data_IF_313646450847
#
_entry.id   IF_313646450847
#
_cell.length_a   1.000
_cell.length_b   1.000
_cell.length_c   1.000
_cell.angle_alpha   90.00
_cell.angle_beta   90.00
_cell.angle_gamma   90.00
#
_symmetry.space_group_name_H-M   'P 1'
#
loop_
_entity.id
_entity.type
_entity.pdbx_description
1 polymer ?
#
# COMPACT_ATOMS: atom_id res chain seq x y z
N UNK A 1 -13.74 6.30 -6.90
CA UNK A 1 -12.27 6.04 -6.85
C UNK A 1 -11.70 6.04 -8.11
N UNK A 2 -12.22 6.19 -8.72
CA UNK A 2 -12.27 5.70 -10.69
C UNK A 2 -10.50 6.56 -10.68
N UNK A 3 -10.15 7.37 -10.53
CA UNK A 3 -9.03 8.53 -10.56
C UNK A 3 -7.32 7.69 -10.16
N UNK A 4 -7.88 7.29 -9.03
CA UNK A 4 -6.19 6.39 -8.01
C UNK A 4 -5.73 5.34 -8.99
N UNK A 5 -4.41 5.55 -8.80
CA UNK A 5 -3.43 4.57 -9.35
C UNK A 5 -3.84 3.14 -9.19
N UNK A 6 -3.42 2.32 -10.32
CA UNK A 6 -4.35 0.98 -9.87
C UNK A 6 -3.91 0.40 -9.15
N UNK A 7 -2.55 0.26 -8.42
CA UNK A 7 -1.78 -0.88 -7.02
C UNK A 7 -2.43 0.50 -5.98
N UNK A 8 -2.03 1.39 -5.88
CA UNK A 8 -3.17 1.76 -4.87
C UNK A 8 -4.74 1.68 -4.47
N UNK A 9 -5.37 1.51 -5.91
CA UNK A 9 -6.72 1.05 -5.78
C UNK A 9 -6.94 -0.37 -5.02
N UNK A 10 -6.21 -1.02 -5.66
CA UNK A 10 -5.88 -2.46 -5.18
C UNK A 10 -5.96 -2.59 -3.73
N UNK A 11 -4.50 -1.81 -3.47
CA UNK A 11 -4.56 -2.05 -1.79
C UNK A 11 -5.67 -1.59 -1.53
N UNK A 12 -6.39 -0.92 -1.96
CA UNK A 12 -7.79 -0.07 -1.00
C UNK A 12 -8.72 -0.86 -0.45
N UNK A 13 -8.86 -1.39 -1.95
CA UNK A 13 -9.86 -2.09 -2.44
C UNK A 13 -9.79 -3.73 -0.99
N UNK A 14 -8.42 -4.43 -0.95
CA UNK A 14 -7.66 -4.85 -0.15
C UNK A 14 -8.29 -5.13 1.20
N UNK A 15 -7.89 -3.75 1.58
CA UNK A 15 -7.66 -2.99 2.73
C UNK A 15 -9.47 -3.05 3.56
N UNK A 16 -9.99 -2.50 2.52
CA UNK A 16 -11.69 -2.40 3.37
C UNK A 16 -12.31 -4.36 2.77
N UNK A 17 -11.90 -5.43 1.97
CA UNK A 17 -12.58 -6.21 2.21
C UNK A 17 -12.15 -7.06 3.58
N UNK A 18 -10.75 -6.78 4.01
CA UNK A 18 -10.06 -7.13 4.87
C UNK A 18 -10.17 -6.54 6.43
N UNK A 19 -11.01 -5.58 6.58
CA UNK A 19 -11.31 -4.91 7.58
C UNK A 19 -12.77 -5.60 7.95
N UNK A 20 -13.71 -6.13 7.04
CA UNK A 20 -14.62 -6.90 7.51
C UNK A 20 -14.50 -8.06 8.22
N UNK A 21 -13.33 -8.67 8.95
CA UNK A 21 -12.53 -9.73 8.94
C UNK A 21 -11.84 -9.65 10.32
N UNK A 22 -11.65 -8.59 10.77
CA UNK A 22 -10.26 -8.17 12.13
C UNK A 22 -10.76 -7.28 12.71
N UNK A 23 -11.18 -6.79 13.94
CA UNK A 23 -10.99 -6.14 14.98
C UNK A 23 -12.04 -4.75 15.17
N UNK A 24 -12.19 -4.68 13.31
CA UNK A 24 -13.34 -3.57 13.72
C UNK A 24 -14.60 -4.33 13.63
N UNK A 25 -15.25 -4.91 14.70
CA UNK A 25 -16.85 -5.39 14.54
C UNK A 25 -17.27 -3.56 13.97
N UNK A 26 -17.86 -2.73 12.58
CA UNK A 26 -18.55 -1.95 12.56
C UNK A 26 -19.67 -2.54 12.29
N UNK A 27 -20.41 -2.22 13.35
CA UNK A 27 -21.92 -2.63 13.46
C UNK A 27 -22.56 -1.47 12.23
N UNK A 28 -23.21 -2.66 11.02
CA UNK A 28 -23.66 -2.12 10.24
C UNK A 28 -23.71 -3.15 8.96
N UNK A 29 -24.79 -2.07 7.74
CA UNK A 29 -24.38 -3.03 6.46
C UNK A 29 -22.86 -2.21 5.77
N UNK A 30 -22.70 -3.38 5.80
CA UNK A 30 -20.84 -3.77 4.68
C UNK A 30 -20.95 -2.89 3.64
N UNK A 31 -22.30 -2.62 2.98
CA UNK A 31 -22.29 -1.70 1.60
C UNK A 31 -22.53 -0.32 2.34
N UNK A 32 -23.04 0.16 3.15
CA UNK A 32 -23.02 1.39 4.03
C UNK A 32 -21.94 1.82 4.14
N UNK A 33 -21.15 1.18 4.94
CA UNK A 33 -19.88 1.23 5.54
C UNK A 33 -18.71 1.53 4.35
N UNK A 34 -18.54 0.61 3.13
CA UNK A 34 -18.11 0.78 2.08
C UNK A 34 -18.30 2.30 1.36
N UNK A 35 -19.81 2.61 1.24
CA UNK A 35 -19.95 3.92 0.64
C UNK A 35 -19.80 5.17 1.75
N UNK A 36 -19.75 5.04 3.01
CA UNK A 36 -19.36 5.77 3.65
C UNK A 36 -18.10 6.18 3.51
N UNK A 37 -17.46 5.40 3.80
CA UNK A 37 -15.77 5.54 3.54
C UNK A 37 -15.04 5.91 1.82
N UNK A 38 -15.71 5.52 0.92
CA UNK A 38 -15.43 5.94 -0.13
C UNK A 38 -15.64 7.73 -0.47
N UNK A 39 -17.12 7.65 0.13
CA UNK A 39 -17.26 9.28 0.55
C UNK A 39 -16.23 10.32 0.71
N UNK A 40 -16.00 9.72 2.23
CA UNK A 40 -14.69 10.36 3.12
C UNK A 40 -13.15 10.29 2.02
N UNK A 41 -13.13 8.99 1.37
CA UNK A 41 -11.65 9.41 0.24
C UNK A 41 -12.11 10.32 -0.22
N UNK A 42 -13.46 10.62 -1.18
CA UNK A 42 -13.72 11.40 -2.38
C UNK A 42 -13.12 12.93 -1.71
N UNK A 43 -14.15 12.79 -0.83
CA UNK A 43 -13.89 14.49 -0.02
C UNK A 43 -12.49 14.71 0.33
N UNK A 44 -11.61 13.76 0.79
CA UNK A 44 -10.59 14.63 1.19
C UNK A 44 -9.81 14.38 0.13
N UNK A 45 -9.80 13.63 -1.13
CA UNK A 45 -9.55 13.93 -2.54
C UNK A 45 -9.41 15.06 -2.86
N UNK A 46 -10.67 15.63 -2.77
CA UNK A 46 -11.26 16.70 -3.55
C UNK A 46 -10.97 18.22 -2.55
N UNK A 47 -10.19 17.43 -0.94
CA UNK A 47 -9.74 19.00 -0.46
C UNK A 47 -8.48 18.35 -0.38
N UNK A 48 -7.51 18.74 -1.23
CA UNK A 48 -6.02 18.54 -1.13
C UNK A 48 -5.40 19.16 0.43
N UNK A 49 -5.33 18.75 1.48
CA UNK A 49 -4.20 19.21 2.22
C UNK A 49 -2.70 19.14 1.93
N UNK A 50 -2.25 20.33 3.04
CA UNK A 50 -0.54 19.52 3.12
C UNK A 50 -0.39 18.62 3.59
N UNK A 51 0.17 17.49 2.67
CA UNK A 51 0.67 16.29 3.65
C UNK A 51 1.87 16.90 4.42
N UNK A 52 1.65 16.11 5.80
CA UNK A 52 2.73 16.34 6.75
C UNK A 52 3.64 15.33 6.14
N UNK A 53 4.69 15.26 6.21
CA UNK A 53 6.13 15.33 6.00
C UNK A 53 6.28 13.99 7.24
N UNK A 54 5.85 14.19 7.83
CA UNK A 54 6.05 12.81 9.42
C UNK A 54 5.28 11.92 9.02
N UNK A 55 3.90 11.95 8.66
CA UNK A 55 3.26 11.11 8.23
C UNK A 55 3.57 10.56 7.50
N UNK A 56 3.95 10.93 6.04
CA UNK A 56 4.32 10.29 4.98
C UNK A 56 5.65 9.62 5.66
N UNK A 57 6.58 9.86 6.40
CA UNK A 57 7.91 9.27 6.73
C UNK A 57 7.46 7.86 7.53
N UNK A 58 6.10 8.33 8.44
CA UNK A 58 5.91 7.21 9.53
C UNK A 58 5.12 6.18 8.78
N UNK A 59 4.17 6.41 7.32
CA UNK A 59 3.54 5.48 6.88
C UNK A 59 4.40 4.66 6.44
N UNK A 60 5.82 5.22 5.98
CA UNK A 60 6.79 4.53 4.37
C UNK A 60 7.38 3.28 5.76
N UNK A 61 7.84 3.94 7.09
CA UNK A 61 8.54 2.95 8.19
C UNK A 61 7.87 2.02 8.14
N UNK A 62 6.41 2.39 9.17
CA UNK A 62 5.58 1.00 9.22
C UNK A 62 5.51 0.16 7.64
N UNK A 63 5.68 0.88 6.76
CA UNK A 63 5.04 -0.02 5.37
C UNK A 63 6.42 -0.94 5.54
N UNK A 64 7.62 -0.58 5.62
CA UNK A 64 8.56 -1.08 5.28
C UNK A 64 9.19 -2.53 6.15
N UNK A 65 8.75 -2.24 7.89
CA UNK A 65 8.99 -2.88 8.55
C UNK A 65 8.09 -4.25 8.04
N UNK A 66 6.66 -3.70 7.75
CA UNK A 66 6.00 -5.24 7.89
C UNK A 66 6.05 -6.02 6.58
N UNK A 67 6.70 -5.52 5.18
CA UNK A 67 7.30 -6.04 4.48
C UNK A 67 8.55 -7.01 4.61
N UNK A 68 9.41 -6.56 5.75
CA UNK A 68 10.70 -7.02 6.48
C UNK A 68 9.78 -7.94 7.09
N UNK A 69 9.29 -7.88 8.11
CA UNK A 69 8.77 -8.94 8.54
C UNK A 69 8.10 -10.05 8.11
N UNK A 70 7.16 -9.78 6.94
CA UNK A 70 6.46 -10.86 5.78
C UNK A 70 7.49 -11.68 5.31
N UNK A 71 8.78 -11.45 4.74
CA UNK A 71 9.63 -11.58 3.90
C UNK A 71 10.22 -12.38 4.59
N UNK A 72 10.96 -11.86 5.88
CA UNK A 72 12.00 -12.19 6.57
C UNK A 72 11.70 -13.38 6.95
N UNK A 73 10.18 -13.87 7.89
CA UNK A 73 9.53 -15.10 8.48
C UNK A 73 8.94 -15.75 7.05
N UNK A 74 8.97 -15.51 6.25
CA UNK A 74 9.05 -16.57 4.92
C UNK A 74 7.03 -16.65 5.12
N UNK A 75 6.49 -15.44 5.23
CA UNK A 75 5.27 -15.85 5.12
C UNK A 75 4.73 -15.99 3.46
N UNK A 76 4.86 -16.92 2.82
CA UNK A 76 5.09 -16.88 1.73
C UNK A 76 3.65 -16.55 0.98
N UNK A 77 2.07 -16.94 1.89
CA UNK A 77 0.85 -16.65 1.63
C UNK A 77 0.77 -14.98 1.53
N UNK A 78 1.82 -14.06 1.73
CA UNK A 78 1.48 -12.54 2.10
C UNK A 78 2.55 -12.03 1.33
N UNK A 79 3.36 -12.89 -0.02
CA UNK A 79 4.01 -11.56 -0.42
C UNK A 79 3.27 -10.64 -1.76
N UNK A 80 2.24 -11.69 -2.13
CA UNK A 80 1.27 -10.46 -2.87
C UNK A 80 0.99 -9.99 -2.26
N UNK A 81 0.92 -9.39 -1.14
CA UNK A 81 0.43 -8.00 -0.24
C UNK A 81 1.29 -7.26 0.13
N UNK A 82 2.31 -8.32 0.72
CA UNK A 82 4.01 -6.95 0.45
C UNK A 82 4.42 -6.13 -0.80
N UNK A 83 4.11 -7.04 -1.90
CA UNK A 83 4.38 -6.44 -2.83
C UNK A 83 3.81 -5.41 -3.36
N UNK A 84 2.59 -5.46 -3.18
CA UNK A 84 1.21 -4.92 -3.20
C UNK A 84 1.23 -3.18 -2.50
N UNK A 85 1.75 -3.16 -0.86
CA UNK A 85 1.92 -2.51 -0.37
C UNK A 85 3.30 -1.64 -0.98
N UNK A 86 4.71 -2.11 -1.12
CA UNK A 86 5.79 -1.88 -1.60
C UNK A 86 5.26 -0.58 -3.11
N UNK A 87 4.84 -1.10 -3.98
CA UNK A 87 4.03 -0.64 -5.11
C UNK A 87 3.10 0.80 -5.04
N UNK A 88 2.33 0.60 -3.60
CA UNK A 88 1.24 1.56 -3.48
C UNK A 88 2.27 2.90 -2.79
N UNK A 89 2.98 2.54 -1.86
CA UNK A 89 3.82 3.74 -1.24
C UNK A 89 4.70 4.23 -2.49
N UNK A 90 5.61 3.58 -3.29
CA UNK A 90 6.13 3.93 -4.15
C UNK A 90 5.17 5.07 -5.55
N UNK A 91 3.80 4.32 -5.84
CA UNK A 91 3.02 5.49 -6.32
C UNK A 91 2.49 6.66 -5.58
N UNK A 92 2.47 6.43 -4.23
CA UNK A 92 2.09 7.76 -3.70
C UNK A 92 3.25 8.48 -3.31
N UNK A 93 4.56 7.85 -3.09
CA UNK A 93 6.02 9.18 -3.51
C UNK A 93 6.51 9.21 -5.29
N UNK A 94 5.63 8.73 -5.83
CA UNK A 94 5.89 9.44 -7.36
C UNK A 94 5.22 10.95 -7.77
N UNK A 95 4.14 10.76 -6.65
CA UNK A 95 3.46 12.38 -6.66
C UNK A 95 3.97 13.45 -6.01
N UNK A 96 4.49 12.94 -4.91
CA UNK A 96 5.35 13.64 -3.77
C UNK A 96 6.98 14.07 -4.02
N UNK A 97 7.34 13.06 -4.20
CA UNK A 97 8.75 13.24 -4.60
C UNK A 97 9.43 11.98 -5.11
N UNK A 98 9.16 12.10 -6.75
CA UNK A 98 9.52 11.15 -7.45
C UNK A 98 11.14 10.26 -6.98
N UNK A 99 12.17 10.77 -6.69
CA UNK A 99 13.89 10.31 -6.97
C UNK A 99 13.47 9.46 -5.73
N UNK A 100 12.70 10.10 -4.42
CA UNK A 100 12.42 8.91 -3.06
C UNK A 100 12.09 7.95 -3.62
N UNK A 101 10.39 7.74 -4.27
CA UNK A 101 9.87 6.37 -4.86
C UNK A 101 10.46 5.89 -5.39
N UNK A 102 11.64 5.80 -6.43
CA UNK A 102 12.55 4.59 -6.83
C UNK A 102 13.75 4.23 -6.07
N UNK A 103 14.12 5.45 -5.31
CA UNK A 103 14.89 4.42 -4.05
C UNK A 103 13.87 3.40 -3.23
N UNK A 104 12.72 3.94 -2.87
CA UNK A 104 12.22 2.93 -1.66
C UNK A 104 12.16 1.75 -1.96
N UNK A 105 11.58 1.55 -3.75
CA UNK A 105 11.13 0.01 -4.58
C UNK A 105 12.47 -0.31 -4.78
N UNK A 106 13.73 0.11 -5.16
CA UNK A 106 14.87 -0.31 -4.90
C UNK A 106 15.59 -0.78 -3.79
N UNK A 107 15.52 -0.45 -2.79
CA UNK A 107 15.33 -0.43 -1.44
C UNK A 107 15.40 -1.91 -1.05
N UNK A 108 13.76 -1.90 -0.96
CA UNK A 108 12.89 -3.18 -0.73
C UNK A 108 13.57 -4.49 -1.39
N UNK A 109 13.93 -3.88 -2.48
CA UNK A 109 13.53 -5.02 -4.22
C UNK A 109 15.39 -6.10 -3.58
N UNK A 110 16.18 -4.58 -2.98
CA UNK A 110 18.13 -5.18 -2.63
C UNK A 110 17.78 -5.49 -1.66
N UNK A 111 16.73 -5.67 -0.66
CA UNK A 111 16.77 -6.06 0.65
C UNK A 111 16.54 -7.36 0.61
N UNK A 112 16.08 -8.38 -0.66
CA UNK A 112 15.57 -9.35 -0.46
C UNK A 112 15.94 -10.03 -1.85
N UNK A 113 17.37 -10.37 -2.37
CA UNK A 113 17.78 -10.74 -3.84
C UNK A 113 17.69 -12.36 -3.49
N UNK A 114 17.87 -13.34 -2.55
CA UNK A 114 17.50 -14.73 -2.55
C UNK A 114 16.37 -15.05 -2.13
N UNK A 115 15.09 -13.64 -2.18
CA UNK A 115 13.54 -14.21 -1.74
C UNK A 115 12.86 -14.39 -3.31
N UNK A 116 13.53 -15.48 -4.60
CA UNK A 116 12.82 -15.65 -5.63
C UNK A 116 11.22 -14.95 -6.05
N UNK A 117 10.67 -16.22 -4.82
CA UNK A 117 9.08 -15.51 -5.02
C UNK A 117 8.65 -14.62 -4.53
N UNK A 118 9.03 -13.87 -3.80
CA UNK A 118 8.42 -12.28 -3.39
C UNK A 118 9.33 -11.52 -4.64
N UNK A 119 10.89 -11.61 -5.03
CA UNK A 119 11.11 -10.64 -6.12
C UNK A 119 10.59 -10.91 -7.82
N UNK A 120 9.38 -12.58 -7.78
CA UNK A 120 8.36 -12.02 -9.33
C UNK A 120 6.86 -11.47 -8.65
N UNK A 121 6.75 -11.11 -7.46
CA UNK A 121 5.42 -10.42 -7.27
C UNK A 121 5.91 -9.57 -7.53
N UNK A 122 7.00 -8.76 -6.65
CA UNK A 122 7.48 -7.46 -7.01
C UNK A 122 7.67 -7.23 -8.34
N UNK A 123 8.10 -8.46 -9.47
CA UNK A 123 8.39 -7.91 -10.75
C UNK A 123 6.78 -7.94 -11.27
N UNK A 124 5.84 -7.89 -10.93
CA UNK A 124 4.36 -7.96 -11.22
C UNK A 124 4.07 -6.71 -11.12
N UNK A 125 4.26 -6.26 -10.04
CA UNK A 125 3.37 -4.84 -9.76
C UNK A 125 4.69 -3.71 -9.70
N UNK A 126 6.12 -4.04 -10.50
CA UNK A 126 7.29 -3.13 -11.09
C UNK A 126 6.32 -1.74 -11.37
N UNK A 127 6.52 -0.80 -11.21
CA UNK A 127 6.05 0.31 -11.91
C UNK A 127 6.88 1.65 -11.78
N UNK A 128 8.45 1.42 -11.52
CA UNK A 128 9.38 2.30 -11.53
C UNK A 128 10.52 1.69 -12.93
N UNK A 129 10.47 2.47 -13.69
CA UNK A 129 11.11 2.02 -15.04
C UNK A 129 12.38 2.69 -15.44
#
# INVERSE_FOLDING_TARGET
LSNLPVHLKKFWEYALQTSEGSVWRIEGDTNEILQKLETIYQEILLMPRDIDKKMVDWCLMASHKRVEDIVINQHRKAYDRAALVTAACTQALQVINPAEATKFFWEIQSKFPRHSSFQAELGRVNIVK
#
